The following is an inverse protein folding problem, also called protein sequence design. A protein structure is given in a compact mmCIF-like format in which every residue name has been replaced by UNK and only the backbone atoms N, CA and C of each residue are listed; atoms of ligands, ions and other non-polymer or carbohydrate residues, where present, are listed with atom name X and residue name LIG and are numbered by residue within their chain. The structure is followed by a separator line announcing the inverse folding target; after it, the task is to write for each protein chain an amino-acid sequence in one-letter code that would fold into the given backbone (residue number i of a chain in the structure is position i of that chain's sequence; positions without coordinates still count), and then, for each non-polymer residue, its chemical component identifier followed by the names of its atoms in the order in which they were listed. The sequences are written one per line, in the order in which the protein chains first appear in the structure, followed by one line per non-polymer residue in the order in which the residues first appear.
data_IF_745999819084
#
_entry.id   IF_745999819084
#
_cell.length_a   1.000
_cell.length_b   1.000
_cell.length_c   1.000
_cell.angle_alpha   90.00
_cell.angle_beta   90.00
_cell.angle_gamma   90.00
#
_symmetry.space_group_name_H-M   'P 1'
#
loop_
_entity.id
_entity.type
_entity.pdbx_description
1 polymer ?
#
# COMPACT_ATOMS: atom_id res chain seq x y z
N UNK A 1 5.70 10.19 -0.23
CA UNK A 1 5.21 10.32 1.23
C UNK A 1 3.85 9.73 2.16
N UNK A 2 2.81 8.61 1.26
CA UNK A 2 2.17 8.43 1.89
C UNK A 2 2.12 7.34 2.43
N UNK A 3 3.15 6.20 1.80
CA UNK A 3 3.88 4.86 2.18
C UNK A 3 4.13 4.94 3.64
N UNK A 4 4.91 6.03 4.05
CA UNK A 4 5.32 6.26 5.92
C UNK A 4 4.45 6.23 6.86
N UNK A 5 3.43 6.77 6.61
CA UNK A 5 2.19 6.34 7.18
C UNK A 5 1.11 5.50 7.33
N UNK A 6 1.36 4.82 6.29
CA UNK A 6 0.82 3.18 5.65
C UNK A 6 0.67 2.14 6.36
N UNK A 7 -0.29 1.66 7.24
CA UNK A 7 0.34 0.71 7.85
C UNK A 7 0.60 -0.71 7.29
N UNK A 8 1.45 -1.63 7.55
CA UNK A 8 2.01 -2.54 6.83
C UNK A 8 0.60 -3.22 6.18
N UNK A 9 -0.60 -3.95 6.36
CA UNK A 9 -1.26 -4.61 6.04
C UNK A 9 -2.06 -3.65 4.83
N UNK A 10 -1.82 -2.82 4.51
CA UNK A 10 -2.62 -1.95 3.26
C UNK A 10 -1.58 -1.92 2.52
N UNK A 11 0.05 -1.95 2.66
CA UNK A 11 0.84 -2.43 1.84
C UNK A 11 0.94 -3.41 0.95
N UNK A 12 0.45 -4.50 1.73
CA UNK A 12 -0.04 -5.91 1.86
C UNK A 12 -0.92 -5.71 0.79
N UNK A 13 -2.31 -5.12 0.77
CA UNK A 13 -3.07 -5.23 0.24
C UNK A 13 -2.86 -4.44 -1.54
N UNK A 14 -2.05 -3.69 -1.32
CA UNK A 14 -1.39 -2.71 -2.72
C UNK A 14 -0.89 -3.51 -3.78
N UNK A 15 0.30 -4.53 -2.51
CA UNK A 15 0.55 -6.00 -3.19
C UNK A 15 -0.26 -6.80 -3.81
N UNK A 16 -1.48 -7.35 -3.82
CA UNK A 16 -2.31 -8.09 -3.58
C UNK A 16 -2.84 -7.73 -4.98
N UNK A 17 -3.74 -6.32 -4.95
CA UNK A 17 -4.28 -6.14 -6.16
C UNK A 17 -3.25 -5.70 -7.48
N UNK A 18 -1.69 -5.42 -7.39
CA UNK A 18 -1.24 -5.52 -8.64
C UNK A 18 -0.92 -6.75 -9.33
N UNK A 19 -0.75 -6.65 -10.62
CA UNK A 19 0.01 -7.62 -11.36
C UNK A 19 1.02 -7.80 -11.30
N UNK A 20 2.15 -8.67 -12.11
CA UNK A 20 3.26 -8.47 -12.14
C UNK A 20 3.62 -7.67 -12.97
N UNK A 21 3.19 -6.90 -13.95
CA UNK A 21 3.71 -5.58 -14.76
C UNK A 21 3.70 -4.32 -13.91
N UNK A 22 2.22 -4.63 -12.98
CA UNK A 22 2.21 -3.08 -12.31
C UNK A 22 3.71 -3.46 -11.25
N UNK A 23 3.95 -4.35 -10.81
CA UNK A 23 5.09 -4.35 -9.82
C UNK A 23 6.78 -3.93 -10.78
N UNK A 24 6.41 -4.66 -11.78
CA UNK A 24 7.73 -4.09 -12.71
C UNK A 24 7.65 -2.74 -13.02
N UNK A 25 6.61 -2.30 -12.93
CA UNK A 25 6.58 -0.52 -13.81
C UNK A 25 6.99 -0.03 -12.48
N UNK A 26 6.54 -0.43 -11.25
CA UNK A 26 7.53 -0.33 -9.97
C UNK A 26 8.72 -0.16 -9.84
N UNK A 27 9.23 -0.55 -10.36
CA UNK A 27 10.41 -1.19 -10.59
C UNK A 27 11.38 -2.26 -9.78
N UNK A 28 10.40 -3.13 -9.69
CA UNK A 28 11.14 -4.73 -9.63
C UNK A 28 11.45 -5.41 -11.01
N UNK A 29 12.36 -6.31 -10.86
CA UNK A 29 13.09 -7.07 -11.62
C UNK A 29 12.02 -8.26 -11.87
N UNK A 30 11.68 -8.94 -13.34
CA UNK A 30 11.30 -10.07 -13.26
C UNK A 30 11.47 -11.01 -12.20
N UNK A 31 12.58 -11.14 -11.59
CA UNK A 31 12.78 -12.46 -10.53
C UNK A 31 12.24 -12.17 -9.34
N UNK A 32 12.22 -10.34 -9.01
CA UNK A 32 11.72 -10.25 -7.79
C UNK A 32 10.10 -10.12 -7.77
N UNK A 33 9.64 -10.18 -8.99
CA UNK A 33 8.11 -9.99 -8.27
C UNK A 33 7.22 -10.89 -7.86
N UNK A 34 7.74 -12.51 -8.25
CA UNK A 34 7.18 -14.21 -7.15
C UNK A 34 7.86 -13.57 -5.65
N UNK A 35 8.66 -12.61 -5.41
CA UNK A 35 9.14 -12.89 -3.90
C UNK A 35 8.60 -11.66 -3.16
N UNK A 36 8.28 -10.59 -4.15
CA UNK A 36 7.10 -9.48 -3.17
C UNK A 36 5.86 -10.03 -2.89
N UNK A 37 5.48 -10.86 -3.94
CA UNK A 37 3.84 -11.30 -3.98
C UNK A 37 3.97 -12.56 -2.90
N UNK A 38 5.26 -12.91 -2.95
CA UNK A 38 5.08 -14.03 -2.00
C UNK A 38 5.33 -13.39 -0.45
N UNK A 39 6.10 -12.61 -0.03
CA UNK A 39 6.76 -12.22 1.11
C UNK A 39 5.99 -11.14 1.90
N UNK A 40 4.91 -9.84 0.10
CA UNK A 40 4.52 -9.16 0.72
C UNK A 40 5.05 -7.78 1.90
N UNK A 41 6.18 -8.06 1.37
CA UNK A 41 7.32 -6.80 1.93
C UNK A 41 7.69 -5.72 1.07
N UNK A 42 7.51 -4.56 0.93
CA UNK A 42 7.91 -3.53 0.12
C UNK A 42 8.50 -2.38 0.87
N UNK A 43 9.18 -1.73 0.37
CA UNK A 43 9.65 -0.21 1.00
C UNK A 43 8.92 0.65 0.78
N UNK A 44 8.88 1.88 1.49
CA UNK A 44 8.29 2.94 1.36
C UNK A 44 8.09 3.38 0.02
N UNK A 45 9.77 3.74 -0.93
CA UNK A 45 9.79 4.25 -2.02
C UNK A 45 9.33 3.50 -2.94
N UNK A 46 8.86 2.22 -3.09
CA UNK A 46 8.65 1.26 -4.23
C UNK A 46 7.09 1.28 -3.72
N UNK A 47 6.74 1.67 -2.59
CA UNK A 47 4.96 1.25 -2.24
C UNK A 47 4.41 2.77 -3.09
N UNK A 48 5.49 3.76 -2.89
CA UNK A 48 5.23 5.27 -3.73
C UNK A 48 4.78 4.92 -4.93
N UNK A 49 5.94 4.13 -5.66
CA UNK A 49 6.15 3.62 -6.75
C UNK A 49 4.57 2.70 -7.56
N UNK A 50 4.44 2.06 -6.60
CA UNK A 50 3.52 1.41 -6.65
C UNK A 50 1.86 2.27 -6.73
N UNK A 51 1.83 2.84 -5.74
CA UNK A 51 0.54 3.18 -5.93
C UNK A 51 0.14 4.41 -6.97
N UNK A 52 1.26 4.98 -7.75
CA UNK A 52 1.33 5.73 -8.89
C UNK A 52 1.29 4.55 -9.81
N UNK A 53 1.80 4.05 -10.43
CA UNK A 53 1.52 2.70 -11.57
C UNK A 53 -0.04 2.18 -11.14
N UNK A 54 -1.04 1.84 -10.10
CA UNK A 54 -1.97 1.34 -9.50
C UNK A 54 -3.01 2.41 -9.97
N UNK A 55 -2.81 3.47 -9.77
CA UNK A 55 -3.77 5.07 -9.96
C UNK A 55 -4.96 4.53 -9.01
N UNK A 56 -6.24 4.59 -10.21
CA UNK A 56 -7.44 5.06 -9.27
C UNK A 56 -7.70 3.50 -8.63
N UNK A 57 -6.83 2.73 -8.92
CA UNK A 57 -6.82 0.96 -8.55
C UNK A 57 -6.18 1.19 -7.00
N UNK A 58 -5.29 2.30 -6.46
CA UNK A 58 -5.23 2.41 -4.91
C UNK A 58 -6.11 3.01 -4.02
N UNK A 59 -7.08 3.53 -5.46
CA UNK A 59 -8.20 4.47 -4.06
C UNK A 59 -8.86 3.84 -2.79
N UNK A 60 -9.61 2.43 -3.49
CA UNK A 60 -10.21 1.74 -2.12
C UNK A 60 -9.46 1.34 -1.08
N UNK A 61 -7.78 1.07 -1.35
CA UNK A 61 -7.22 0.24 -0.39
C UNK A 61 -6.57 1.91 0.19
N UNK A 62 -6.08 3.01 -0.41
CA UNK A 62 -5.97 4.00 0.58
C UNK A 62 -7.03 5.05 0.96
N UNK A 63 -8.35 5.03 1.27
CA UNK A 63 -9.72 5.02 1.29
C UNK A 63 -9.79 4.15 2.84
N UNK A 64 -9.56 2.93 2.67
CA UNK A 64 -9.81 2.16 3.77
C UNK A 64 -9.19 2.39 4.62
N UNK A 65 -7.64 3.26 4.43
CA UNK A 65 -6.99 3.22 5.52
C UNK A 65 -6.66 4.42 5.70
N UNK A 66 -7.39 5.72 5.39
CA UNK A 66 -7.68 6.87 6.07
C UNK A 66 -8.97 6.67 6.60
N UNK A 67 -10.33 5.89 6.88
CA UNK A 67 -11.01 5.88 7.47
C UNK A 67 -11.05 5.09 8.57
N UNK A 68 -10.41 4.13 8.47
CA UNK A 68 -9.52 3.57 9.56
C UNK A 68 -8.76 4.41 10.82
N UNK A 69 -7.80 4.80 10.26
CA UNK A 69 -7.00 6.37 11.13
C UNK A 69 -8.03 7.42 11.88
N UNK A 70 -8.91 7.79 10.88
CA UNK A 70 -9.76 8.64 11.28
C UNK A 70 -10.52 8.34 12.35
N UNK A 71 -10.77 6.78 12.34
CA UNK A 71 -11.74 6.20 13.31
C UNK A 71 -11.13 6.33 14.52
N UNK A 72 -9.67 5.94 14.73
CA UNK A 72 -8.77 5.54 15.69
C UNK A 72 -8.65 6.79 16.46
N UNK A 73 -8.32 8.00 15.16
CA UNK A 73 -8.59 9.38 15.99
C UNK A 73 -10.10 9.63 16.90
N UNK A 74 -10.99 9.58 16.26
CA UNK A 74 -12.40 9.67 17.08
C UNK A 74 -12.00 8.97 18.27
N UNK A 75 -11.87 7.23 18.39
CA UNK A 75 -12.03 7.02 19.85
C UNK A 75 -10.87 7.42 21.05
N UNK A 76 -9.65 7.95 20.57
CA UNK A 76 -8.56 8.89 21.15
C UNK A 76 -9.46 9.90 21.78
N UNK A 77 -10.20 10.95 20.94
CA UNK A 77 -10.98 11.96 21.51
C UNK A 77 -12.28 12.17 22.48
N UNK A 78 -12.81 10.37 22.18
CA UNK A 78 -13.91 10.57 23.19
C UNK A 78 -13.42 10.41 24.48
N UNK A 79 -12.25 9.76 25.13
CA UNK A 79 -11.78 9.70 26.07
C UNK A 79 -10.95 11.02 27.12
N UNK A 80 -11.47 11.87 26.28
CA UNK A 80 -11.05 13.39 27.41
C UNK A 80 -12.14 14.32 27.37
#
# INVERSE_FOLDING_TARGET
MVCEFLPQKYKELLIEIADADDLIKAGYGKRSVYMVKKAKIISDERCEKLINVLGERAVPVLKEAFDEFYNELKQRHVLL
#
